data_IF_270680131863
#
_entry.id   IF_270680131863
#
_cell.length_a   1.000
_cell.length_b   1.000
_cell.length_c   1.000
_cell.angle_alpha   90.00
_cell.angle_beta   90.00
_cell.angle_gamma   90.00
#
_symmetry.space_group_name_H-M   'P 1'
#
loop_
_entity.id
_entity.type
_entity.pdbx_description
1 polymer ?
#
# COMPACT_ATOMS: atom_id res chain seq x y z
N UNK A 1 23.36 4.57 -7.03
CA UNK A 1 22.70 3.69 -7.56
C UNK A 1 20.99 3.61 -7.39
N UNK A 2 19.65 3.45 -8.04
CA UNK A 2 18.62 3.35 -8.13
C UNK A 2 18.24 2.64 -7.11
N UNK A 3 17.47 2.39 -5.90
CA UNK A 3 16.74 1.29 -5.55
C UNK A 3 15.87 0.06 -5.65
N UNK A 4 16.57 -0.98 -5.72
CA UNK A 4 15.64 -2.37 -5.88
C UNK A 4 14.63 -2.96 -5.39
N UNK A 5 13.56 -2.97 -5.16
CA UNK A 5 12.63 -3.33 -4.64
C UNK A 5 12.08 -4.56 -4.97
N UNK A 6 12.05 -5.10 -4.10
CA UNK A 6 10.88 -6.36 -4.37
C UNK A 6 9.43 -6.11 -4.09
N UNK A 7 8.52 -6.24 -5.39
CA UNK A 7 7.37 -6.42 -5.11
C UNK A 7 6.26 -7.45 -4.85
N UNK A 8 5.84 -7.98 -4.04
CA UNK A 8 4.81 -8.86 -3.59
C UNK A 8 3.16 -8.21 -3.83
N UNK A 9 2.30 -8.46 -4.63
CA UNK A 9 1.16 -8.10 -5.07
C UNK A 9 0.41 -8.62 -5.84
N UNK A 10 -0.80 -9.18 -6.18
CA UNK A 10 -1.51 -9.21 -7.63
C UNK A 10 -1.51 -8.51 -8.62
N UNK A 11 -1.31 -9.04 -9.59
CA UNK A 11 -1.80 -8.69 -10.88
C UNK A 11 -3.02 -8.68 -11.94
N UNK A 12 -3.38 -7.44 -12.16
CA UNK A 12 -4.55 -7.80 -12.96
C UNK A 12 -4.15 -7.41 -14.15
N UNK A 13 -5.02 -7.98 -14.87
CA UNK A 13 -5.25 -7.94 -16.72
C UNK A 13 -5.53 -6.34 -17.21
N UNK A 14 -6.54 -6.20 -16.18
CA UNK A 14 -7.96 -5.14 -17.02
C UNK A 14 -8.16 -4.63 -15.50
N UNK A 15 -7.84 -3.15 -15.46
CA UNK A 15 -8.19 -2.19 -14.27
C UNK A 15 -6.43 -1.64 -13.76
N UNK A 16 -6.91 -0.60 -13.43
CA UNK A 16 -5.49 0.01 -12.89
C UNK A 16 -5.29 0.02 -11.20
N UNK A 17 -5.44 -1.01 -10.67
CA UNK A 17 -4.61 -1.58 -9.21
C UNK A 17 -3.79 -2.47 -9.32
N UNK A 18 -3.38 -2.58 -8.06
CA UNK A 18 -1.95 -3.76 -8.01
C UNK A 18 -0.79 -3.34 -8.52
N UNK A 19 -0.35 -4.45 -9.08
CA UNK A 19 0.61 -4.34 -9.82
C UNK A 19 0.67 -3.50 -11.29
N UNK A 20 -0.08 -3.67 -11.79
CA UNK A 20 -0.93 -2.71 -12.92
C UNK A 20 -0.76 -1.17 -12.89
N UNK A 21 -0.98 -0.85 -11.20
CA UNK A 21 -0.83 0.90 -11.11
C UNK A 21 0.66 1.00 -10.46
N UNK A 22 1.15 0.26 -9.43
CA UNK A 22 2.72 0.56 -8.54
C UNK A 22 3.18 0.36 -9.62
N UNK A 23 3.38 -0.22 -10.81
CA UNK A 23 4.70 -0.46 -11.36
C UNK A 23 5.42 0.69 -12.61
N UNK A 24 4.57 2.06 -13.35
CA UNK A 24 4.40 2.81 -13.64
C UNK A 24 5.23 3.87 -12.43
N UNK A 25 4.04 4.13 -11.61
CA UNK A 25 3.93 4.79 -10.05
C UNK A 25 5.89 4.63 -9.54
N UNK A 26 5.98 3.51 -9.45
CA UNK A 26 7.21 3.17 -8.78
C UNK A 26 8.45 3.52 -9.89
N UNK A 27 8.35 3.37 -11.25
CA UNK A 27 9.37 4.05 -12.05
C UNK A 27 9.26 5.47 -12.14
N UNK A 28 8.37 5.78 -12.11
CA UNK A 28 8.28 7.49 -12.03
C UNK A 28 8.77 8.29 -11.19
N UNK A 29 9.01 7.40 -9.83
CA UNK A 29 9.69 7.39 -8.11
C UNK A 29 11.00 7.24 -8.40
N UNK A 30 11.24 6.70 -10.28
CA UNK A 30 12.86 6.17 -10.08
C UNK A 30 13.47 5.11 -9.19
N UNK A 31 12.24 3.99 -8.92
CA UNK A 31 12.79 2.58 -8.24
C UNK A 31 12.66 1.64 -9.36
N UNK A 32 13.94 0.90 -8.80
CA UNK A 32 13.61 -0.34 -9.71
C UNK A 32 12.70 -1.79 -9.37
N UNK A 33 11.88 -1.98 -10.12
CA UNK A 33 10.98 -3.11 -9.23
C UNK A 33 11.13 -4.55 -9.80
N UNK A 34 11.41 -5.39 -9.02
CA UNK A 34 11.12 -6.71 -9.21
C UNK A 34 9.77 -7.30 -8.79
N UNK A 35 9.35 -7.94 -9.22
CA UNK A 35 7.91 -8.58 -9.17
C UNK A 35 7.66 -9.52 -9.14
N UNK A 36 7.10 -10.10 -8.00
CA UNK A 36 6.70 -11.22 -7.43
C UNK A 36 4.98 -11.50 -7.19
N UNK A 37 4.21 -11.63 -8.32
CA UNK A 37 3.19 -12.00 -8.63
C UNK A 37 2.50 -13.08 -7.34
N UNK A 38 1.81 -12.15 -6.89
CA UNK A 38 0.76 -13.39 -5.72
C UNK A 38 -0.25 -14.08 -6.39
N UNK A 39 -1.28 -13.19 -7.46
CA UNK A 39 -2.24 -13.88 -7.85
C UNK A 39 -2.22 -13.50 -9.07
N UNK A 40 -2.62 -13.94 -10.31
CA UNK A 40 -3.07 -13.46 -11.70
C UNK A 40 -4.31 -13.40 -11.85
N UNK A 41 -4.65 -12.10 -12.04
CA UNK A 41 -6.33 -11.66 -11.98
C UNK A 41 -6.56 -11.39 -13.69
N UNK A 42 -7.43 -12.15 -14.71
CA UNK A 42 -8.26 -11.18 -15.69
C UNK A 42 -8.92 -10.04 -15.82
N UNK A 43 -9.32 -9.47 -14.64
CA UNK A 43 -9.69 -8.41 -14.27
C UNK A 43 -9.37 -7.94 -11.99
N UNK A 44 -9.59 -6.51 -11.91
CA UNK A 44 -9.71 -6.96 -10.41
C UNK A 44 -10.80 -7.05 -9.85
N UNK A 45 -11.06 -7.68 -8.20
CA UNK A 45 -11.64 -7.98 -7.82
C UNK A 45 -13.25 -7.47 -8.10
N UNK A 46 -12.97 -5.79 -7.73
CA UNK A 46 -13.62 -4.74 -6.94
C UNK A 46 -14.42 -4.07 -8.47
N UNK A 47 -15.76 -5.44 -8.68
CA UNK A 47 -16.88 -4.96 -9.28
C UNK A 47 -16.63 -5.57 -10.70
N UNK A 48 -15.59 -5.84 -11.03
CA UNK A 48 -15.83 -7.00 -12.28
C UNK A 48 -16.71 -8.49 -11.72
N UNK A 49 -17.22 -9.28 -12.26
CA UNK A 49 -17.62 -10.50 -12.22
C UNK A 49 -16.95 -11.37 -13.07
N UNK A 50 -17.00 -12.62 -12.45
CA UNK A 50 -16.87 -14.67 -13.36
C UNK A 50 -15.26 -14.02 -13.79
N UNK A 51 -14.32 -13.70 -12.91
CA UNK A 51 -12.96 -13.55 -12.78
C UNK A 51 -12.25 -14.66 -12.99
N UNK A 52 -11.27 -14.80 -14.10
CA UNK A 52 -10.35 -15.96 -13.72
C UNK A 52 -8.99 -15.44 -13.15
N UNK A 53 -9.00 -16.52 -12.17
CA UNK A 53 -8.32 -16.19 -11.03
C UNK A 53 -7.02 -17.51 -10.35
N UNK A 54 -5.38 -17.39 -11.35
CA UNK A 54 -5.02 -18.13 -10.63
C UNK A 54 -3.97 -17.76 -9.99
N UNK A 55 -3.66 -18.66 -8.79
CA UNK A 55 -3.11 -18.75 -7.34
C UNK A 55 -2.01 -19.08 -8.29
N UNK A 56 -0.45 -18.21 -7.73
CA UNK A 56 0.60 -18.09 -8.22
C UNK A 56 1.72 -18.75 -6.78
N UNK A 57 1.10 -18.89 -5.54
CA UNK A 57 1.66 -19.40 -4.82
C UNK A 57 3.05 -20.52 -4.99
N UNK A 58 2.75 -21.31 -5.80
CA UNK A 58 4.05 -22.31 -6.02
C UNK A 58 4.85 -21.39 -7.14
N UNK A 59 4.66 -20.68 -8.06
CA UNK A 59 5.72 -19.53 -8.76
C UNK A 59 6.21 -18.71 -8.11
N UNK A 60 5.73 -18.47 -7.02
CA UNK A 60 6.66 -17.20 -6.33
C UNK A 60 7.78 -17.89 -5.39
N UNK A 61 7.88 -19.36 -5.25
CA UNK A 61 9.14 -20.09 -4.83
C UNK A 61 9.69 -20.09 -5.53
N UNK A 62 9.56 -20.62 -7.28
CA UNK A 62 10.76 -20.64 -7.83
C UNK A 62 11.39 -19.08 -8.46
N UNK A 63 10.31 -17.76 -8.53
CA UNK A 63 10.93 -16.76 -8.56
C UNK A 63 12.39 -16.65 -7.50
N UNK A 64 11.77 -16.69 -5.90
CA UNK A 64 12.50 -16.19 -5.29
C UNK A 64 13.88 -17.36 -4.78
N UNK A 65 13.42 -18.42 -5.16
CA UNK A 65 14.26 -19.46 -5.28
C UNK A 65 15.91 -19.07 -6.34
N UNK A 66 15.23 -18.40 -7.68
CA UNK A 66 16.18 -18.09 -8.54
C UNK A 66 16.57 -17.00 -8.58
N UNK A 67 16.23 -15.95 -8.02
CA UNK A 67 17.02 -14.43 -7.46
C UNK A 67 17.84 -14.74 -6.42
N UNK A 68 17.74 -15.83 -5.30
CA UNK A 68 18.83 -16.05 -4.45
C UNK A 68 19.90 -16.80 -4.69
N UNK A 69 19.58 -17.89 -5.71
CA UNK A 69 20.72 -18.56 -6.54
C UNK A 69 21.68 -17.47 -7.83
N UNK A 70 21.15 -16.69 -7.83
CA UNK A 70 21.33 -15.59 -8.91
C UNK A 70 22.09 -14.61 -8.02
N UNK A 71 21.94 -14.34 -6.38
CA UNK A 71 22.42 -13.54 -6.07
C UNK A 71 22.09 -11.98 -6.05
N UNK A 72 20.98 -11.60 -6.36
CA UNK A 72 20.05 -10.54 -6.53
C UNK A 72 20.29 -9.86 -5.57
N UNK A 73 20.75 -8.51 -5.15
CA UNK A 73 20.44 -7.65 -3.74
C UNK A 73 19.37 -6.99 -4.36
N UNK A 74 18.63 -7.14 -3.65
CA UNK A 74 17.26 -6.02 -3.14
C UNK A 74 17.34 -5.07 -1.75
N UNK A 75 16.94 -3.64 -1.97
CA UNK A 75 17.02 -2.45 -1.14
C UNK A 75 15.79 -2.81 -0.18
N UNK A 76 14.79 -3.39 -0.25
CA UNK A 76 13.76 -4.01 0.41
C UNK A 76 12.35 -4.97 -0.12
N UNK A 77 11.37 -4.95 0.84
CA UNK A 77 10.48 -5.69 0.48
C UNK A 77 9.33 -5.28 0.57
N UNK A 78 8.03 -5.02 -0.50
CA UNK A 78 6.99 -4.34 -0.25
C UNK A 78 6.20 -5.55 -0.48
N UNK A 79 4.50 -5.58 0.07
CA UNK A 79 4.01 -6.61 -0.26
C UNK A 79 2.29 -5.72 -0.36
N UNK A 80 1.55 -5.56 -0.75
CA UNK A 80 0.13 -5.67 -0.91
C UNK A 80 -0.68 -7.07 -0.83
N UNK A 81 -1.78 -7.25 -1.61
CA UNK A 81 -2.39 -8.44 -1.81
C UNK A 81 -1.60 -10.10 -1.56
N UNK A 82 -1.89 -10.43 -0.40
CA UNK A 82 -1.48 -11.91 -0.19
C UNK A 82 -2.46 -12.95 -0.24
N UNK A 83 -2.40 -13.67 -0.77
CA UNK A 83 -3.69 -14.49 -1.07
C UNK A 83 -3.78 -15.84 0.17
N UNK A 84 -3.22 -16.20 0.67
CA UNK A 84 -3.00 -16.99 1.75
C UNK A 84 -1.43 -17.15 2.97
N UNK A 85 -1.55 -17.98 3.50
CA UNK A 85 -0.81 -18.07 4.69
C UNK A 85 0.56 -18.24 4.16
N UNK A 86 0.37 -19.75 3.20
CA UNK A 86 1.92 -19.77 2.46
C UNK A 86 2.72 -18.68 2.02
N UNK A 87 1.53 -18.09 1.18
CA UNK A 87 2.67 -16.75 0.40
C UNK A 87 3.21 -15.51 1.60
N UNK A 88 2.51 -15.62 3.04
CA UNK A 88 2.90 -14.89 4.26
C UNK A 88 4.00 -15.47 4.55
N UNK A 89 4.29 -16.75 4.81
CA UNK A 89 5.60 -17.45 5.42
C UNK A 89 6.51 -17.56 3.96
N UNK A 90 6.14 -17.39 2.68
CA UNK A 90 7.44 -17.08 1.93
C UNK A 90 8.05 -15.80 1.84
N UNK A 91 6.95 -14.93 2.34
CA UNK A 91 7.45 -13.33 2.39
C UNK A 91 8.39 -12.92 3.82
N UNK A 92 8.02 -13.69 4.41
CA UNK A 92 8.54 -13.60 6.06
C UNK A 92 10.12 -14.39 5.53
N UNK A 93 10.07 -15.53 5.16
CA UNK A 93 11.12 -16.10 5.05
C UNK A 93 12.40 -15.50 4.31
N UNK A 94 11.93 -15.01 3.10
CA UNK A 94 12.77 -14.75 2.63
C UNK A 94 13.59 -12.81 2.63
N UNK A 95 12.26 -12.19 3.44
CA UNK A 95 12.78 -11.47 4.24
C UNK A 95 13.70 -11.36 5.48
N UNK A 96 13.62 -12.05 5.83
CA UNK A 96 14.53 -12.52 7.14
C UNK A 96 16.30 -12.96 6.92
N UNK A 97 15.94 -14.03 5.75
CA UNK A 97 16.88 -14.55 5.15
C UNK A 97 18.07 -13.29 4.78
N UNK A 98 17.49 -12.28 3.66
CA UNK A 98 17.97 -10.96 3.32
C UNK A 98 18.04 -10.28 3.88
N UNK A 99 17.78 -9.83 5.54
CA UNK A 99 17.29 -9.03 6.47
C UNK A 99 17.03 -7.69 5.75
N UNK A 100 15.83 -7.80 4.83
CA UNK A 100 15.13 -6.78 4.11
C UNK A 100 14.21 -5.87 4.73
N UNK A 101 14.70 -4.30 4.65
CA UNK A 101 13.79 -4.02 5.21
C UNK A 101 11.93 -4.06 4.93
N UNK A 102 10.61 -4.32 5.53
CA UNK A 102 9.75 -5.08 5.45
C UNK A 102 8.17 -3.67 4.94
N UNK A 103 7.89 -3.86 4.37
CA UNK A 103 6.84 -2.59 3.97
C UNK A 103 5.69 -3.54 3.55
N UNK A 104 4.52 -3.41 4.27
CA UNK A 104 3.23 -3.79 4.55
C UNK A 104 2.01 -3.27 4.05
N UNK A 105 1.33 -3.55 3.29
CA UNK A 105 0.08 -2.78 2.69
C UNK A 105 -0.47 -4.01 3.25
N UNK A 106 -1.28 -4.36 4.38
CA UNK A 106 -1.98 -5.50 5.18
C UNK A 106 -3.66 -5.72 4.09
N UNK A 107 -3.62 -5.30 3.10
CA UNK A 107 -5.14 -5.73 1.95
C UNK A 107 -5.77 -7.06 2.44
N UNK A 108 -6.25 -6.47 3.21
CA UNK A 108 -8.01 -7.69 3.57
C UNK A 108 -8.83 -7.21 3.79
N UNK A 109 -9.34 -5.97 3.88
CA UNK A 109 -10.88 -6.06 4.10
C UNK A 109 -10.77 -4.01 4.11
N UNK A 110 -12.25 -3.72 4.05
CA UNK A 110 -13.05 -2.50 3.89
C UNK A 110 -14.30 -2.27 4.31
N UNK A 111 -14.63 -0.70 4.79
CA UNK A 111 -15.77 -0.39 5.58
C UNK A 111 -16.00 -1.51 6.87
N UNK A 112 -14.96 -2.02 7.30
CA UNK A 112 -15.40 -2.93 8.35
C UNK A 112 -15.89 -3.72 8.11
N UNK A 113 -15.66 -4.93 6.61
CA UNK A 113 -15.99 -5.87 6.14
C UNK A 113 -14.42 -6.66 5.93
N UNK A 114 -14.05 -7.75 5.93
CA UNK A 114 -13.18 -8.56 4.66
C UNK A 114 -13.52 -8.81 3.64
N UNK A 115 -12.36 -8.79 2.72
CA UNK A 115 -12.61 -8.97 1.21
C UNK A 115 -13.33 -10.47 1.26
N UNK A 116 -13.74 -10.80 0.39
CA UNK A 116 -14.44 -12.32 -0.32
C UNK A 116 -13.42 -13.42 -0.25
N UNK A 117 -13.11 -13.85 0.70
CA UNK A 117 -12.40 -15.33 0.74
C UNK A 117 -11.03 -15.00 1.91
N UNK A 118 -11.29 -14.03 2.52
CA UNK A 118 -10.30 -13.62 3.73
C UNK A 118 -11.97 -14.20 5.01
N UNK A 119 -10.81 -13.70 6.37
CA UNK A 119 -11.66 -14.30 7.60
C UNK A 119 -10.39 -14.10 8.95
N UNK A 120 -10.69 -14.07 9.91
CA UNK A 120 -10.23 -13.57 10.94
C UNK A 120 -8.71 -14.49 11.30
N UNK A 121 -8.46 -15.71 10.46
CA UNK A 121 -7.47 -16.12 10.69
C UNK A 121 -6.70 -15.92 9.37
N UNK A 122 -7.17 -15.28 8.37
CA UNK A 122 -6.15 -14.56 7.36
C UNK A 122 -5.63 -13.28 8.19
N UNK A 123 -6.26 -12.84 9.45
CA UNK A 123 -5.87 -11.38 9.72
C UNK A 123 -4.94 -11.79 10.78
N UNK A 124 -4.98 -12.80 11.06
CA UNK A 124 -3.74 -13.24 12.13
C UNK A 124 -2.59 -13.67 11.60
N UNK A 125 -1.82 -14.30 9.84
CA UNK A 125 -1.49 -14.51 9.80
C UNK A 125 -0.81 -13.00 9.06
N UNK A 126 -1.64 -12.38 9.00
CA UNK A 126 -1.11 -10.73 8.35
C UNK A 126 -0.37 -10.14 9.30
N UNK A 127 -1.15 -9.60 10.52
CA UNK A 127 -0.37 -9.84 11.93
C UNK A 127 0.90 -9.97 12.14
N UNK A 128 1.25 -11.33 12.06
CA UNK A 128 2.47 -11.48 11.87
C UNK A 128 3.79 -10.91 10.75
N UNK A 129 3.37 -10.94 9.54
CA UNK A 129 3.85 -9.81 8.43
C UNK A 129 3.92 -8.55 9.02
N UNK A 130 2.64 -8.03 9.82
CA UNK A 130 3.22 -6.68 9.89
C UNK A 130 3.95 -6.62 11.60
N UNK A 131 4.06 -7.49 12.34
CA UNK A 131 5.17 -7.76 13.17
C UNK A 131 6.26 -7.42 13.11
N UNK A 132 6.47 -8.00 12.03
CA UNK A 132 8.42 -7.93 11.31
C UNK A 132 8.53 -7.00 10.23
N UNK A 133 7.64 -5.89 10.17
CA UNK A 133 7.43 -4.95 9.27
C UNK A 133 8.04 -3.71 9.62
N UNK A 134 8.81 -2.88 9.10
CA UNK A 134 9.44 -1.42 9.38
C UNK A 134 8.27 -0.14 9.48
N UNK A 135 7.64 -0.54 8.07
CA UNK A 135 6.43 0.66 8.12
C UNK A 135 5.16 -0.65 7.66
N UNK A 136 3.82 -0.48 8.30
CA UNK A 136 2.66 -0.36 7.96
C UNK A 136 1.36 0.42 7.75
N UNK A 137 0.64 0.25 5.94
CA UNK A 137 -0.24 0.94 5.75
C UNK A 137 -1.65 0.51 5.61
N UNK A 138 -1.73 0.25 6.86
CA UNK A 138 -3.41 -0.18 6.87
C UNK A 138 -4.63 0.90 6.92
N UNK A 139 -5.58 0.43 6.54
CA UNK A 139 -7.14 1.53 6.40
C UNK A 139 -7.26 0.76 7.59
N UNK A 140 -8.31 2.31 8.43
CA UNK A 140 -8.73 2.15 9.25
C UNK A 140 -9.55 0.45 9.59
N UNK A 141 -9.94 -0.53 8.83
CA UNK A 141 -10.95 -1.69 8.99
C UNK A 141 -9.63 -2.35 9.14
N UNK A 142 -8.83 -2.71 8.36
CA UNK A 142 -7.43 -3.45 8.55
C UNK A 142 -6.68 -3.04 10.06
N UNK A 143 -6.35 -1.86 10.16
CA UNK A 143 -6.14 -1.71 11.58
C UNK A 143 -7.13 -1.94 12.73
N UNK A 144 -7.99 -2.50 12.60
CA UNK A 144 -9.17 -2.64 13.81
C UNK A 144 -9.38 -4.35 14.00
N UNK A 145 -9.01 -4.91 12.45
CA UNK A 145 -8.89 -6.44 12.75
C UNK A 145 -7.23 -6.99 12.92
N UNK A 146 -6.06 -6.12 12.64
CA UNK A 146 -4.97 -6.36 13.68
C UNK A 146 -4.30 -6.25 14.52
N UNK A 147 -5.52 -4.93 15.22
CA UNK A 147 -5.51 -4.72 16.67
C UNK A 147 -6.61 -5.55 17.46
N UNK A 148 -7.54 -6.12 16.91
CA UNK A 148 -8.79 -7.35 17.35
C UNK A 148 -9.35 -6.14 18.29
N UNK A 149 -9.99 -4.76 17.80
CA UNK A 149 -10.28 -3.52 18.36
C UNK A 149 -11.49 -3.36 16.94
N UNK A 150 -12.25 -2.87 17.91
CA UNK A 150 -14.17 -2.45 16.74
C UNK A 150 -13.35 -1.01 16.08
N UNK A 151 -14.50 -1.52 14.95
CA UNK A 151 -14.11 -0.30 13.74
C UNK A 151 -14.34 0.93 14.04
N UNK A 152 -13.30 2.10 13.46
CA UNK A 152 -14.05 3.11 13.64
C UNK A 152 -14.93 3.89 12.31
N UNK A 153 -15.95 3.82 12.37
CA UNK A 153 -16.71 4.09 11.77
C UNK A 153 -16.81 5.47 10.95
N UNK A 154 -17.65 6.27 12.33
CA UNK A 154 -17.68 7.55 11.87
C UNK A 154 -18.01 8.25 13.03
N UNK A 155 -17.54 9.75 13.04
CA UNK A 155 -17.79 10.41 14.28
C UNK A 155 -16.70 10.24 15.45
N UNK A 156 -15.25 9.68 14.82
CA UNK A 156 -14.59 9.18 16.03
C UNK A 156 -13.60 10.65 15.83
N UNK A 157 -12.54 10.71 17.38
CA UNK A 157 -12.03 11.61 17.82
C UNK A 157 -10.71 11.16 17.30
N UNK A 158 -9.33 12.39 17.42
CA UNK A 158 -8.26 11.81 16.93
C UNK A 158 -7.56 11.31 18.04
N UNK A 159 -8.02 11.51 19.20
CA UNK A 159 -7.98 10.64 20.20
C UNK A 159 -7.86 9.09 20.20
N UNK A 160 -9.04 8.82 19.73
CA UNK A 160 -9.34 7.00 18.87
C UNK A 160 -8.68 7.17 18.23
N UNK A 161 -8.22 7.79 16.94
CA UNK A 161 -6.98 7.29 16.10
C UNK A 161 -5.81 7.45 16.87
N UNK A 162 -4.84 8.28 17.47
CA UNK A 162 -3.78 8.33 18.34
C UNK A 162 -4.13 6.26 19.19
N UNK A 163 -5.18 6.29 20.00
CA UNK A 163 -5.09 5.12 20.56
C UNK A 163 -4.70 3.99 19.81
N UNK A 164 -5.26 3.72 18.91
CA UNK A 164 -5.54 2.64 17.57
C UNK A 164 -3.79 2.50 17.08
N UNK A 165 -3.52 3.81 16.56
CA UNK A 165 -2.31 3.70 16.12
C UNK A 165 -1.13 3.50 17.12
N UNK A 166 -1.11 3.46 18.40
CA UNK A 166 -0.41 3.16 19.42
C UNK A 166 -0.84 1.81 19.54
N UNK A 167 -1.74 1.47 19.28
CA UNK A 167 -1.79 -0.39 19.05
C UNK A 167 -0.83 -1.20 18.06
N UNK A 168 -1.50 -0.56 16.67
CA UNK A 168 -0.78 -0.72 16.03
C UNK A 168 0.93 -0.82 16.23
N UNK A 169 1.28 0.20 16.35
CA UNK A 169 2.97 0.23 16.62
C UNK A 169 3.41 -0.85 17.76
N UNK A 170 2.66 -0.98 18.73
CA UNK A 170 2.67 -2.34 20.05
C UNK A 170 2.99 -3.70 18.67
N UNK A 171 2.14 -3.70 17.82
CA UNK A 171 2.85 -5.15 17.24
C UNK A 171 4.45 -5.34 17.02
N UNK A 172 5.20 -4.17 16.29
CA UNK A 172 6.62 -4.33 15.80
C UNK A 172 6.55 -2.77 15.11
N UNK A 173 5.89 -2.46 14.30
CA UNK A 173 6.50 -1.01 12.97
C UNK A 173 7.07 -0.23 13.88
N UNK A 174 7.78 0.70 12.74
CA UNK A 174 8.42 1.65 13.52
C UNK A 174 7.65 3.01 12.97
N UNK A 175 6.82 2.71 11.78
CA UNK A 175 6.07 3.84 11.19
C UNK A 175 4.84 3.34 10.90
N UNK A 176 3.65 3.83 11.32
CA UNK A 176 2.31 3.40 10.77
C UNK A 176 1.77 4.39 10.06
N UNK A 177 1.13 3.94 8.97
CA UNK A 177 0.36 5.04 8.38
C UNK A 177 -0.68 4.71 7.54
N UNK A 178 -1.52 5.31 8.82
CA UNK A 178 -3.56 4.80 8.72
C UNK A 178 -3.85 5.71 7.54
N UNK A 179 -4.50 5.18 7.01
CA UNK A 179 -5.35 5.52 5.91
C UNK A 179 -6.90 5.58 6.14
N UNK A 180 -7.65 6.30 4.79
CA UNK A 180 -9.15 7.03 5.24
C UNK A 180 -9.41 7.47 6.38
N UNK A 181 -8.55 8.15 7.41
CA UNK A 181 -8.56 8.82 8.12
C UNK A 181 -9.68 10.59 7.89
N UNK A 182 -10.60 10.66 8.43
CA UNK A 182 -11.99 11.33 8.16
C UNK A 182 -12.55 11.87 9.60
N UNK A 183 -12.42 13.24 9.50
CA UNK A 183 -13.08 14.31 10.62
C UNK A 183 -13.95 14.95 10.35
N UNK A 184 -13.86 15.48 9.03
CA UNK A 184 -14.81 16.25 8.85
C UNK A 184 -15.30 15.82 7.05
N UNK A 185 -16.89 16.02 6.47
CA UNK A 185 -17.07 15.42 5.95
C UNK A 185 -16.77 15.15 4.60
N UNK A 186 -16.41 16.49 4.49
CA UNK A 186 -15.20 16.79 2.80
C UNK A 186 -14.01 16.48 2.83
N UNK A 187 -13.20 15.96 3.93
CA UNK A 187 -12.15 15.56 4.07
C UNK A 187 -11.57 14.46 4.46
N UNK A 188 -10.64 13.67 3.65
CA UNK A 188 -10.27 12.41 4.05
C UNK A 188 -8.67 12.08 3.74
N UNK A 189 -7.70 11.64 4.80
CA UNK A 189 -6.16 11.74 4.59
C UNK A 189 -5.92 10.53 5.29
N UNK A 190 -4.35 10.80 5.81
CA UNK A 190 -3.37 9.56 6.61
C UNK A 190 -3.09 10.51 7.77
N UNK A 191 -3.63 9.14 9.24
CA UNK A 191 -2.21 9.65 10.21
C UNK A 191 -0.86 9.08 10.40
N UNK A 192 -0.21 9.71 10.11
CA UNK A 192 1.56 8.90 10.17
C UNK A 192 1.95 9.06 11.44
N UNK A 193 2.31 8.02 12.15
CA UNK A 193 2.78 7.88 13.50
C UNK A 193 4.41 7.32 13.28
N UNK A 194 5.11 7.99 13.92
CA UNK A 194 6.90 7.77 13.99
C UNK A 194 6.66 6.85 15.52
N UNK A 195 6.81 6.01 15.55
CA UNK A 195 7.09 5.25 17.31
C UNK A 195 8.32 5.76 17.71
N UNK A 196 9.39 6.22 17.08
CA UNK A 196 10.50 6.62 17.78
C UNK A 196 10.40 8.05 18.26
N UNK A 197 9.88 8.91 17.47
CA UNK A 197 9.45 10.24 18.15
C UNK A 197 7.96 9.95 18.73
N UNK A 198 7.43 9.01 19.12
CA UNK A 198 5.91 9.72 20.04
C UNK A 198 5.00 10.62 18.95
N UNK A 199 5.24 10.52 17.66
CA UNK A 199 4.51 11.93 17.17
C UNK A 199 3.87 11.35 15.79
N UNK A 200 2.39 12.09 16.04
CA UNK A 200 1.85 11.71 14.94
C UNK A 200 1.27 12.67 14.33
N UNK A 201 1.64 12.71 12.69
CA UNK A 201 1.22 13.77 11.30
C UNK A 201 -0.21 13.60 10.70
N UNK A 202 -0.94 14.68 10.83
CA UNK A 202 -2.34 14.57 9.97
C UNK A 202 -2.07 15.14 8.66
N UNK A 203 -2.46 14.41 7.57
CA UNK A 203 -2.14 15.40 6.19
C UNK A 203 -3.69 15.02 5.37
N UNK A 204 -4.59 15.89 5.37
CA UNK A 204 -5.79 15.88 4.73
C UNK A 204 -5.98 16.30 3.45
N UNK A 205 -6.79 15.86 2.77
CA UNK A 205 -6.99 16.12 0.91
C UNK A 205 -8.53 16.32 1.24
N UNK A 206 -8.59 16.34 -0.05
CA UNK A 206 -10.47 16.34 -0.30
C UNK A 206 -10.98 14.96 -0.79
N UNK A 207 -12.04 14.67 0.07
CA UNK A 207 -13.07 13.71 -0.06
C UNK A 207 -13.66 13.89 -1.28
N UNK A 208 -13.32 13.18 -2.48
CA UNK A 208 -15.01 12.50 -2.75
C UNK A 208 -15.94 11.61 -2.97
N UNK A 209 -17.09 11.60 -3.10
CA UNK A 209 -17.78 11.24 -2.19
C UNK A 209 -18.23 9.94 -3.58
N UNK A 210 -17.74 9.62 -4.51
CA UNK A 210 -17.31 8.31 -5.40
C UNK A 210 -16.63 7.47 -4.76
N UNK A 211 -16.64 5.65 -5.05
CA UNK A 211 -15.78 5.24 -4.68
C UNK A 211 -14.56 4.77 -6.23
N UNK A 212 -13.66 4.67 -5.49
CA UNK A 212 -12.32 5.26 -6.78
C UNK A 212 -11.54 3.45 -6.12
N UNK A 213 -11.39 3.09 -7.51
CA UNK A 213 -10.24 1.90 -7.17
C UNK A 213 -9.23 2.35 -7.29
N UNK A 214 -7.93 1.43 -6.67
CA UNK A 214 -6.47 1.52 -6.90
C UNK A 214 -5.82 3.06 -6.33
N UNK A 215 -6.68 3.69 -5.57
CA UNK A 215 -6.24 4.69 -4.74
C UNK A 215 -5.23 4.22 -3.65
N UNK A 216 -5.71 3.28 -2.88
CA UNK A 216 -4.40 2.89 -2.18
C UNK A 216 -3.20 2.14 -2.69
N UNK A 217 -3.44 1.56 -3.68
CA UNK A 217 -2.17 1.07 -4.37
C UNK A 217 -1.21 2.19 -5.11
N UNK A 218 -1.80 3.49 -5.69
CA UNK A 218 -1.10 4.63 -6.08
C UNK A 218 -0.49 5.19 -4.56
N UNK A 219 -0.86 5.43 -3.83
CA UNK A 219 -0.79 5.76 -2.16
C UNK A 219 0.97 5.27 -2.15
N UNK A 220 0.66 3.88 -1.68
CA UNK A 220 1.70 2.92 -1.20
C UNK A 220 2.55 3.03 -2.22
N UNK A 221 2.78 2.84 -4.03
CA UNK A 221 3.56 3.16 -4.88
C UNK A 221 4.70 3.92 -3.71
N UNK A 222 3.78 5.71 -4.18
CA UNK A 222 4.15 7.31 -3.85
C UNK A 222 5.37 7.10 -2.43
N UNK A 223 4.57 6.64 -1.25
CA UNK A 223 4.86 6.91 -0.54
C UNK A 223 6.31 5.45 -0.08
N UNK A 224 6.25 4.09 -0.47
CA UNK A 224 7.61 3.34 -0.55
C UNK A 224 8.54 3.97 -1.50
N UNK A 225 8.37 4.19 -2.80
CA UNK A 225 9.42 5.00 -3.41
C UNK A 225 10.36 5.66 -2.78
N UNK A 226 9.24 6.59 -2.86
CA UNK A 226 9.97 7.46 -2.03
C UNK A 226 10.83 7.83 -0.70
N UNK A 227 10.10 7.19 0.64
CA UNK A 227 11.19 6.39 1.61
C UNK A 227 12.39 5.78 1.41
N UNK A 228 12.52 5.04 0.61
CA UNK A 228 13.68 3.91 -0.02
C UNK A 228 14.75 4.93 -0.46
N UNK A 229 13.86 6.31 -1.10
CA UNK A 229 15.12 7.51 -1.56
C UNK A 229 15.05 8.47 -0.08
N UNK A 230 15.18 7.96 0.69
CA UNK A 230 15.08 8.48 1.91
C UNK A 230 14.57 9.96 2.23
N UNK A 231 13.12 10.47 1.50
CA UNK A 231 12.11 11.39 1.45
C UNK A 231 10.99 10.89 2.73
N UNK A 232 11.47 12.11 3.38
CA UNK A 232 10.22 11.48 4.85
C UNK A 232 8.51 11.09 4.66
N UNK A 233 8.15 10.22 5.55
CA UNK A 233 6.62 9.54 4.91
C UNK A 233 5.79 10.97 4.98
N UNK A 234 6.24 12.17 5.61
CA UNK A 234 5.08 13.16 5.72
C UNK A 234 5.53 14.01 4.22
N UNK A 235 6.60 13.97 3.71
CA UNK A 235 6.56 14.49 2.47
C UNK A 235 6.05 13.77 1.12
N UNK A 236 6.15 12.43 1.85
CA UNK A 236 6.17 11.46 0.25
C UNK A 236 4.19 11.35 0.54
N UNK A 237 3.78 11.54 1.67
CA UNK A 237 2.09 11.49 1.70
C UNK A 237 2.05 12.86 1.17
N UNK A 238 2.33 13.70 1.49
CA UNK A 238 1.62 14.96 0.57
C UNK A 238 1.78 14.59 -0.51
N UNK A 239 2.50 14.39 -1.39
CA UNK A 239 3.37 14.40 -2.59
C UNK A 239 2.04 13.17 -3.34
N UNK A 240 1.71 12.21 -2.49
CA UNK A 240 1.03 10.93 -3.02
C UNK A 240 -0.85 11.76 -2.81
N UNK A 241 -1.09 12.84 -2.01
CA UNK A 241 -2.51 13.22 -1.92
C UNK A 241 -2.87 14.24 -2.87
N UNK A 242 -2.13 14.47 -3.17
CA UNK A 242 -1.98 15.90 -4.17
C UNK A 242 -2.07 15.19 -5.20
N UNK A 243 -0.91 14.31 -5.68
CA UNK A 243 -0.68 13.11 -6.95
C UNK A 243 -2.41 12.83 -7.30
N UNK A 244 -2.60 12.41 -5.93
CA UNK A 244 -4.38 11.53 -6.11
C UNK A 244 -5.48 12.72 -6.40
N UNK A 245 -5.35 13.92 -5.49
CA UNK A 245 -6.16 14.63 -5.96
C UNK A 245 -6.24 15.07 -7.06
N UNK A 246 -5.40 15.59 -8.18
CA UNK A 246 -5.35 15.47 -9.49
C UNK A 246 -6.09 14.59 -10.58
N UNK A 247 -5.38 12.98 -10.27
CA UNK A 247 -5.84 12.06 -10.39
C UNK A 247 -7.68 11.99 -10.86
N UNK A 248 -7.76 11.86 -9.26
CA UNK A 248 -9.06 11.95 -9.56
C UNK A 248 -10.26 12.85 -9.76
N UNK A 249 -9.62 14.33 -10.02
CA UNK A 249 -10.20 15.46 -10.59
C UNK A 249 -10.40 15.30 -12.50
N UNK A 250 -9.34 14.79 -12.45
CA UNK A 250 -9.32 13.69 -14.25
C UNK A 250 -10.06 12.74 -14.50
N UNK A 251 -10.07 11.61 -13.75
CA UNK A 251 -10.79 10.72 -13.64
C UNK A 251 -12.25 11.06 -13.92
N UNK A 252 -13.30 11.77 -12.94
CA UNK A 252 -14.36 12.26 -12.81
C UNK A 252 -14.81 12.97 -14.15
N UNK A 253 -13.89 14.06 -14.57
CA UNK A 253 -14.02 14.50 -15.76
C UNK A 253 -13.98 14.14 -17.31
N UNK A 254 -13.34 13.06 -17.20
CA UNK A 254 -13.75 12.18 -18.48
C UNK A 254 -14.84 10.96 -18.59
N UNK A 255 -15.64 11.37 -17.47
CA UNK A 255 -17.07 10.60 -16.97
C UNK A 255 -17.27 8.84 -17.31
N UNK A 256 -15.68 8.29 -17.57
CA UNK A 256 -15.59 6.87 -17.87
C UNK A 256 -16.14 5.80 -16.53
N UNK A 257 -16.39 4.64 -16.72
CA UNK A 257 -16.45 3.82 -16.03
C UNK A 257 -15.76 3.68 -14.91
N UNK A 258 -15.83 4.09 -13.29
CA UNK A 258 -15.22 3.82 -12.60
C UNK A 258 -13.98 2.62 -11.84
N UNK A 259 -14.64 1.58 -12.56
CA UNK A 259 -13.73 -0.05 -12.41
C UNK A 259 -12.46 0.20 -12.73
N UNK A 260 -12.48 0.63 -14.38
CA UNK A 260 -11.17 1.12 -14.86
C UNK A 260 -10.07 1.31 -13.90
N UNK A 261 -10.48 1.88 -12.91
CA UNK A 261 -9.48 2.68 -11.99
C UNK A 261 -8.98 4.29 -12.46
N UNK A 262 -7.87 4.57 -11.66
CA UNK A 262 -7.88 6.07 -12.25
C UNK A 262 -6.81 6.43 -12.61
N UNK A 263 -7.56 7.36 -13.61
CA UNK A 263 -6.71 8.30 -14.72
C UNK A 263 -4.91 8.65 -14.96
N UNK A 264 -4.02 8.08 -14.36
CA UNK A 264 -3.09 8.81 -13.74
C UNK A 264 -1.95 9.19 -14.84
N UNK A 265 -2.08 8.28 -16.00
CA UNK A 265 -1.40 8.75 -17.69
C UNK A 265 -0.94 10.14 -17.65
N UNK A 266 -1.87 11.15 -17.35
CA UNK A 266 -1.76 12.30 -18.00
C UNK A 266 -0.88 12.73 -16.87
N UNK A 267 -0.38 12.68 -15.63
CA UNK A 267 -0.46 13.43 -14.63
C UNK A 267 1.16 12.49 -14.10
N UNK A 268 1.61 12.03 -15.22
CA UNK A 268 3.12 10.94 -14.53
C UNK A 268 4.43 12.17 -15.07
N UNK A 269 4.00 13.36 -15.59
CA UNK A 269 5.33 14.20 -15.84
C UNK A 269 5.29 15.31 -14.78
N UNK A 270 4.24 15.05 -14.02
CA UNK A 270 3.97 16.39 -12.91
C UNK A 270 4.57 15.38 -11.56
N UNK A 271 4.40 14.04 -11.35
CA UNK A 271 5.01 13.08 -10.47
C UNK A 271 6.40 13.38 -10.65
N UNK A 272 6.79 12.88 -11.71
CA UNK A 272 8.05 13.14 -12.07
C UNK A 272 8.57 14.38 -11.37
N UNK A 273 8.27 15.41 -11.71
CA UNK A 273 9.02 16.35 -11.16
C UNK A 273 8.92 17.09 -10.05
N UNK A 274 7.09 17.05 -9.55
CA UNK A 274 7.27 17.07 -7.72
C UNK A 274 8.33 16.01 -7.35
N UNK A 275 8.64 14.98 -7.27
CA UNK A 275 9.38 13.97 -7.35
C UNK A 275 10.74 14.14 -6.92
N UNK A 276 11.56 14.79 -8.44
CA UNK A 276 12.31 15.28 -8.61
C UNK A 276 12.70 16.91 -7.28
N UNK A 277 11.56 17.35 -7.22
CA UNK A 277 11.97 18.68 -6.21
C UNK A 277 12.17 18.47 -4.62
N UNK A 278 11.36 17.25 -4.42
CA UNK A 278 11.65 16.47 -2.86
C UNK A 278 13.17 16.30 -2.60
N UNK A 279 13.65 15.68 -3.90
CA UNK A 279 15.34 14.90 -3.58
C UNK A 279 15.83 15.69 -3.23
N UNK A 280 15.37 16.77 -4.30
CA UNK A 280 16.91 17.88 -4.12
C UNK A 280 16.86 18.82 -3.32
N UNK A 281 15.48 18.96 -2.22
CA UNK A 281 15.30 19.38 -0.54
C UNK A 281 15.67 18.35 0.26
N UNK A 282 16.25 16.71 -0.23
CA UNK A 282 17.01 16.51 0.62
C UNK A 282 18.49 16.82 1.23
N UNK A 283 19.15 17.14 0.02
CA UNK A 283 20.40 17.91 0.26
C UNK A 283 20.51 18.97 0.78
#
# INVERSE_FOLDING_TARGET
>A
MLPRLLVANDLPGLGKVALASSLPLMAACQVETAILPTVLLSSHTGGFKQLRIDDYTVGMTGFLEQWQNLGIAFDGLVTGYLKNSQQINLILEFANAKQLPLFVDPIMGDKGCFYQGFDQGHANHMRRLCQNADVIIPNLTEAAFLTKTAYLEKDYQSSQVERLLKKLAALGPSYIVLTGVTFEADKIGLAIYDRTKDKVVYLMAKHYPQHFYGTGDILTAILFSAYFRGISLEKSGRLALDFLNEVMMTTLALERDLRYGLCYEPHLLDLIKNYQLLLKEKK
#
